data_IF_677429347364
#
_entry.id   IF_677429347364
#
_cell.length_a   1.000
_cell.length_b   1.000
_cell.length_c   1.000
_cell.angle_alpha   90.00
_cell.angle_beta   90.00
_cell.angle_gamma   90.00
#
_symmetry.space_group_name_H-M   'P 1'
#
loop_
_entity.id
_entity.type
_entity.pdbx_description
1 polymer ?
#
# COMPACT_ATOMS: atom_id res chain seq x y z
N UNK A 1 -15.59 -2.46 26.01
CA UNK A 1 -15.48 -2.15 24.12
C UNK A 1 -16.03 -3.27 23.21
N UNK A 2 -17.28 -3.61 23.05
CA UNK A 2 -18.02 -4.28 22.45
C UNK A 2 -17.30 -4.91 20.99
N UNK A 3 -17.91 -6.04 20.56
CA UNK A 3 -17.24 -7.08 19.83
C UNK A 3 -17.45 -6.35 18.34
N UNK A 4 -18.87 -5.22 18.42
CA UNK A 4 -18.84 -4.79 17.31
C UNK A 4 -17.86 -3.20 16.70
N UNK A 5 -17.48 -2.90 17.92
CA UNK A 5 -16.51 -1.72 18.24
C UNK A 5 -15.23 -2.38 17.32
N UNK A 6 -14.83 -3.48 18.00
CA UNK A 6 -13.54 -3.97 17.27
C UNK A 6 -13.86 -4.59 15.93
N UNK A 7 -14.98 -4.80 15.35
CA UNK A 7 -15.52 -5.16 14.11
C UNK A 7 -15.28 -3.84 12.98
N UNK A 8 -15.57 -2.54 14.04
CA UNK A 8 -15.70 -1.57 12.79
C UNK A 8 -14.60 -1.22 13.07
N UNK A 9 -13.70 -0.83 14.15
CA UNK A 9 -12.15 -0.88 14.29
C UNK A 9 -11.49 -1.08 12.73
N UNK A 10 -11.72 -2.83 12.83
CA UNK A 10 -10.90 -3.50 12.10
C UNK A 10 -11.40 -3.34 10.50
N UNK A 11 -12.46 -3.13 10.25
CA UNK A 11 -12.96 -2.27 8.70
C UNK A 11 -13.20 -1.25 8.33
N UNK A 12 -12.75 -0.45 9.32
CA UNK A 12 -12.30 1.05 9.29
C UNK A 12 -11.37 1.62 7.57
N UNK A 13 -11.56 2.19 7.01
CA UNK A 13 -10.64 2.85 6.04
C UNK A 13 -10.79 1.21 4.73
N UNK A 14 -11.65 0.21 5.14
CA UNK A 14 -11.70 -1.32 4.00
C UNK A 14 -13.08 -0.94 3.41
N UNK A 15 -14.04 -1.02 4.72
CA UNK A 15 -15.67 -0.92 4.25
C UNK A 15 -16.49 -0.07 4.82
N UNK A 16 -15.96 0.84 5.23
CA UNK A 16 -16.36 1.71 5.59
C UNK A 16 -15.59 2.99 6.11
N UNK A 17 -16.19 4.65 5.81
CA UNK A 17 -15.43 5.61 6.06
C UNK A 17 -14.68 5.99 7.52
N UNK A 18 -13.54 6.27 7.08
CA UNK A 18 -12.58 6.81 8.28
C UNK A 18 -12.87 8.00 8.50
N UNK A 19 -13.52 8.55 9.20
CA UNK A 19 -13.52 10.25 9.54
C UNK A 19 -12.67 10.88 10.57
N UNK A 20 -12.46 12.19 10.36
CA UNK A 20 -11.65 12.95 11.50
C UNK A 20 -12.04 13.20 12.62
N UNK A 21 -11.56 13.50 13.59
CA UNK A 21 -11.71 13.91 14.50
C UNK A 21 -13.12 14.65 14.92
N UNK A 22 -14.06 15.05 16.10
CA UNK A 22 -14.47 16.32 16.12
C UNK A 22 -13.67 17.42 15.86
N UNK A 23 -14.13 18.69 15.59
CA UNK A 23 -13.36 19.66 15.45
C UNK A 23 -11.95 20.49 14.76
N UNK A 24 -11.65 19.32 14.20
CA UNK A 24 -10.45 18.79 13.29
C UNK A 24 -11.23 19.92 11.56
N UNK A 25 -10.42 21.33 11.85
CA UNK A 25 -10.62 22.10 10.53
C UNK A 25 -9.88 21.24 9.24
N UNK A 26 -10.46 21.19 8.17
CA UNK A 26 -9.79 20.97 7.42
C UNK A 26 -8.94 21.63 6.65
N UNK A 27 -7.67 20.57 6.91
CA UNK A 27 -6.16 21.48 6.21
C UNK A 27 -6.17 21.99 4.37
N UNK A 28 -5.61 22.94 4.18
CA UNK A 28 -5.45 22.80 2.59
C UNK A 28 -5.38 21.66 1.59
N UNK A 29 -5.52 21.43 0.63
CA UNK A 29 -5.61 20.50 -0.52
C UNK A 29 -4.02 19.88 -0.51
N UNK A 30 -3.20 20.75 -0.53
CA UNK A 30 -1.89 21.14 -0.40
C UNK A 30 -1.21 20.63 0.54
N UNK A 31 -1.16 21.08 1.78
CA UNK A 31 -0.33 20.28 2.85
C UNK A 31 -1.24 18.62 2.69
N UNK A 32 -2.20 18.26 2.85
CA UNK A 32 -2.77 17.23 2.81
C UNK A 32 -1.93 16.30 1.80
N UNK A 33 -1.91 16.80 0.49
CA UNK A 33 -0.71 15.96 -0.41
C UNK A 33 0.68 16.18 0.30
N UNK A 34 1.19 16.89 0.61
CA UNK A 34 2.66 16.84 1.50
C UNK A 34 1.89 15.77 2.44
N UNK A 35 1.35 15.95 3.33
CA UNK A 35 1.53 14.47 4.49
C UNK A 35 1.08 13.64 3.69
N UNK A 36 0.08 13.00 2.84
CA UNK A 36 0.46 11.75 2.08
C UNK A 36 2.36 11.54 1.22
N UNK A 37 2.48 12.39 0.35
CA UNK A 37 3.84 12.28 -0.31
C UNK A 37 5.26 12.36 1.08
N UNK A 38 4.59 12.24 2.23
CA UNK A 38 5.60 12.48 3.32
C UNK A 38 5.93 11.05 4.09
N UNK A 39 4.82 10.12 3.61
CA UNK A 39 4.67 8.56 4.17
C UNK A 39 5.92 8.16 3.75
N UNK A 40 6.87 7.72 4.74
CA UNK A 40 7.80 6.76 5.15
C UNK A 40 7.91 5.57 5.14
N UNK A 41 8.64 4.51 4.67
CA UNK A 41 8.83 2.99 5.65
C UNK A 41 9.51 2.16 4.79
N UNK A 42 9.97 1.41 5.16
CA UNK A 42 10.68 -0.18 4.54
C UNK A 42 9.71 -0.57 3.60
N UNK A 43 10.87 -0.25 2.09
CA UNK A 43 10.20 -0.74 0.74
C UNK A 43 9.15 0.24 0.62
N UNK A 44 8.77 1.08 1.05
CA UNK A 44 7.45 2.43 1.19
C UNK A 44 8.02 3.48 0.13
N UNK A 45 7.48 3.74 -0.55
CA UNK A 45 7.32 5.09 -1.86
C UNK A 45 6.13 5.40 -2.02
N UNK A 46 6.21 7.03 -2.27
CA UNK A 46 5.17 7.67 -2.80
C UNK A 46 5.26 8.31 -3.81
N UNK A 47 4.75 8.48 -4.67
CA UNK A 47 4.68 9.24 -5.92
C UNK A 47 3.11 9.86 -5.98
N UNK A 48 3.60 11.01 -7.51
CA UNK A 48 2.39 11.38 -7.42
C UNK A 48 2.08 11.41 -9.23
N UNK A 49 1.14 11.36 -9.74
CA UNK A 49 0.96 10.88 -11.63
C UNK A 49 -0.29 11.36 -11.71
N UNK A 50 -1.00 12.59 -12.48
CA UNK A 50 -2.29 12.53 -13.16
C UNK A 50 -2.98 12.90 -12.01
N UNK A 51 -2.81 13.39 -11.17
CA UNK A 51 -3.60 13.97 -9.82
C UNK A 51 -4.29 12.96 -9.34
N UNK A 52 -3.76 11.56 -8.92
CA UNK A 52 -3.69 10.70 -7.84
C UNK A 52 -2.42 10.34 -7.15
N UNK A 53 -2.01 10.22 -5.59
CA UNK A 53 -1.21 9.94 -4.58
C UNK A 53 -1.16 8.47 -4.95
N UNK A 54 0.24 7.69 -5.13
CA UNK A 54 0.62 6.33 -5.11
C UNK A 54 1.52 6.06 -3.39
N UNK A 55 0.86 5.46 -2.64
CA UNK A 55 1.53 5.00 -1.33
C UNK A 55 2.08 3.33 -1.79
N UNK A 56 3.47 2.90 -1.79
CA UNK A 56 3.41 1.95 -2.27
C UNK A 56 4.25 1.48 -1.85
N UNK A 57 4.48 -0.04 -1.53
CA UNK A 57 5.24 -0.94 -0.75
C UNK A 57 5.75 -2.01 -2.20
N UNK A 58 7.34 -2.17 -2.63
CA UNK A 58 8.06 -2.86 -3.14
C UNK A 58 8.77 -3.97 -2.69
N UNK A 59 9.12 -5.32 -3.12
CA UNK A 59 10.15 -6.04 -3.08
C UNK A 59 10.42 -7.04 -3.90
N UNK A 60 11.46 -7.36 -3.88
CA UNK A 60 11.75 -9.00 -4.52
C UNK A 60 11.74 -10.00 -3.70
N UNK A 61 11.30 -11.20 -3.63
CA UNK A 61 11.00 -12.00 -3.12
C UNK A 61 11.52 -13.28 -3.39
N UNK A 62 11.25 -14.18 -2.91
CA UNK A 62 11.81 -15.58 -3.23
C UNK A 62 10.35 -16.47 -4.26
N UNK A 63 10.70 -17.05 -5.10
CA UNK A 63 9.25 -17.37 -5.90
C UNK A 63 9.25 -18.81 -5.46
N UNK A 64 8.03 -19.46 -5.18
CA UNK A 64 7.55 -20.86 -5.34
C UNK A 64 7.70 -22.17 -6.09
N UNK A 65 8.88 -21.66 -6.94
CA UNK A 65 9.10 -22.70 -7.67
C UNK A 65 9.94 -23.96 -7.44
N UNK A 66 9.72 -24.90 -8.55
CA UNK A 66 10.60 -26.24 -7.64
C UNK A 66 11.44 -26.55 -9.28
N UNK A 67 12.22 -25.85 -9.00
CA UNK A 67 13.84 -26.63 -9.55
C UNK A 67 14.41 -25.52 -10.79
N UNK A 68 14.31 -24.01 -9.87
CA UNK A 68 15.27 -22.90 -10.95
C UNK A 68 15.32 -21.09 -9.60
N UNK A 69 15.89 -20.46 -10.17
CA UNK A 69 16.18 -19.06 -8.93
C UNK A 69 14.67 -18.75 -9.30
N UNK A 70 13.49 -18.89 -9.04
CA UNK A 70 12.55 -18.31 -9.39
C UNK A 70 12.27 -17.01 -8.03
N UNK A 71 12.01 -16.00 -8.79
CA UNK A 71 11.67 -14.79 -7.88
C UNK A 71 10.58 -14.11 -8.47
N UNK A 72 10.07 -13.40 -7.62
CA UNK A 72 8.98 -12.66 -8.03
C UNK A 72 9.08 -11.15 -7.15
N UNK A 73 8.86 -9.82 -8.59
CA UNK A 73 8.76 -8.56 -7.94
C UNK A 73 7.48 -8.17 -7.68
N UNK A 74 6.99 -8.23 -6.46
CA UNK A 74 5.67 -7.74 -5.43
C UNK A 74 5.36 -6.33 -5.31
N UNK A 75 4.18 -5.53 -5.79
CA UNK A 75 4.13 -4.00 -5.51
C UNK A 75 2.68 -4.44 -4.96
N UNK A 76 2.48 -3.36 -3.75
CA UNK A 76 1.34 -3.37 -3.17
C UNK A 76 1.29 -1.52 -2.98
N UNK A 77 -0.34 -1.10 -3.38
CA UNK A 77 -0.13 0.43 -3.12
C UNK A 77 -1.79 0.68 -2.91
N UNK A 78 -1.76 1.44 -2.11
CA UNK A 78 -2.84 2.11 -2.25
C UNK A 78 -2.76 3.66 -2.61
N UNK A 79 -3.78 3.51 -3.73
CA UNK A 79 -3.83 4.97 -4.80
C UNK A 79 -4.68 5.91 -3.98
N UNK A 80 -4.89 6.94 -3.85
CA UNK A 80 -5.69 7.77 -3.39
C UNK A 80 -5.76 9.19 -4.32
N UNK A 81 -6.93 9.65 -4.32
CA UNK A 81 -7.43 10.82 -5.53
C UNK A 81 -8.16 11.75 -4.46
N UNK A 82 -8.09 13.09 -4.54
CA UNK A 82 -8.53 14.20 -3.13
C UNK A 82 -10.07 14.62 -4.15
N UNK A 83 -10.45 14.41 -3.61
CA UNK A 83 -11.97 15.82 -4.08
C UNK A 83 -11.85 16.96 -2.75
N UNK A 84 -11.49 18.16 -3.57
CA UNK A 84 -11.11 19.40 -2.25
C UNK A 84 -12.35 20.04 -1.99
N UNK A 85 -13.83 19.48 -2.80
CA UNK A 85 -14.59 20.14 -2.74
C UNK A 85 -15.36 19.64 -1.66
N UNK A 86 -15.65 18.67 -1.18
CA UNK A 86 -16.12 17.38 -0.29
C UNK A 86 -15.18 16.76 0.98
N UNK A 87 -13.37 18.05 0.72
CA UNK A 87 -12.80 17.62 1.88
C UNK A 87 -12.97 15.95 2.16
N UNK A 88 -12.58 14.73 0.69
CA UNK A 88 -12.49 13.72 1.32
C UNK A 88 -11.42 13.36 0.00
N UNK A 89 -11.24 12.30 0.31
CA UNK A 89 -9.76 10.98 -0.05
C UNK A 89 -10.32 9.74 -0.48
N UNK A 90 -10.90 9.63 -1.95
CA UNK A 90 -11.20 8.22 -2.40
C UNK A 90 -9.95 7.13 -2.64
N UNK A 91 -9.78 6.02 -1.80
CA UNK A 91 -8.69 5.18 -1.57
C UNK A 91 -9.35 3.89 -2.44
N UNK A 92 -7.83 3.17 -3.35
CA UNK A 92 -8.15 1.74 -3.89
C UNK A 92 -7.01 1.19 -3.72
N UNK A 93 -6.75 -0.16 -3.50
CA UNK A 93 -5.52 -0.77 -3.42
C UNK A 93 -5.36 -1.30 -4.61
N UNK A 94 -4.32 -1.50 -4.76
CA UNK A 94 -3.29 -2.48 -5.94
C UNK A 94 -2.86 -3.34 -5.76
N UNK A 95 -2.52 -4.56 -6.27
CA UNK A 95 -1.96 -5.54 -6.19
C UNK A 95 -1.19 -5.77 -7.72
N UNK A 96 0.20 -5.74 -7.48
CA UNK A 96 1.00 -6.48 -8.71
C UNK A 96 1.82 -7.22 -8.32
N UNK A 97 1.75 -8.41 -9.47
CA UNK A 97 2.94 -9.23 -9.60
C UNK A 97 3.20 -9.96 -10.33
N UNK A 98 4.41 -9.76 -10.68
CA UNK A 98 5.89 -10.17 -11.57
C UNK A 98 6.15 -11.08 -11.85
N UNK A 99 6.44 -12.44 -11.84
CA UNK A 99 7.00 -13.57 -11.57
C UNK A 99 7.77 -13.63 -12.89
N UNK A 100 9.02 -14.10 -12.15
CA UNK A 100 10.65 -13.93 -13.44
C UNK A 100 11.19 -15.83 -13.74
N UNK A 101 11.04 -16.21 -14.30
CA UNK A 101 11.55 -17.45 -14.32
C UNK A 101 12.41 -17.53 -15.03
N UNK A 102 14.02 -18.19 -14.82
CA UNK A 102 14.91 -18.19 -15.79
C UNK A 102 14.77 -19.64 -16.17
N UNK A 103 14.78 -20.22 -17.05
CA UNK A 103 15.16 -21.67 -17.13
C UNK A 103 15.93 -22.02 -18.29
N UNK A 104 16.16 -23.28 -19.14
CA UNK A 104 17.54 -23.52 -20.62
C UNK A 104 17.08 -22.65 -21.48
N UNK A 105 15.63 -22.04 -21.86
CA UNK A 105 15.27 -21.70 -22.56
C UNK A 105 14.89 -20.12 -22.82
N UNK A 106 15.16 -19.80 -21.30
CA UNK A 106 15.68 -17.76 -21.19
C UNK A 106 14.76 -17.43 -20.04
N UNK A 107 14.56 -16.32 -20.42
CA UNK A 107 14.09 -15.19 -19.05
C UNK A 107 12.52 -15.44 -19.74
N UNK A 108 11.50 -16.01 -18.93
CA UNK A 108 9.93 -15.51 -19.01
C UNK A 108 9.53 -14.72 -18.18
N UNK A 109 8.56 -13.87 -18.05
CA UNK A 109 7.69 -13.15 -17.29
C UNK A 109 6.27 -13.05 -17.58
N UNK A 110 6.09 -13.41 -16.13
CA UNK A 110 4.53 -12.88 -16.16
C UNK A 110 4.22 -12.09 -15.42
N UNK A 111 2.82 -11.37 -15.75
CA UNK A 111 2.19 -10.32 -14.77
C UNK A 111 0.71 -10.39 -14.44
N UNK A 112 0.78 -10.58 -13.07
CA UNK A 112 -0.82 -10.70 -12.36
C UNK A 112 -0.84 -9.14 -11.88
N UNK A 113 -2.15 -8.34 -12.13
CA UNK A 113 -2.29 -7.46 -11.41
C UNK A 113 -3.84 -7.37 -10.99
N UNK A 114 -4.69 -6.76 -9.71
CA UNK A 114 -5.82 -6.56 -8.65
C UNK A 114 -5.61 -5.71 -8.57
N UNK A 115 -7.02 -4.83 -8.53
CA UNK A 115 -7.57 -3.81 -8.20
C UNK A 115 -8.44 -3.78 -7.19
N UNK A 116 -9.10 -3.78 -6.14
CA UNK A 116 -9.95 -3.24 -4.94
C UNK A 116 -9.09 -2.86 -3.53
N UNK A 117 -10.23 -3.72 -2.36
CA UNK A 117 -10.03 -3.51 -1.61
C UNK A 117 -9.40 -4.59 -0.87
N UNK A 118 -8.00 -4.70 -0.34
CA UNK A 118 -7.05 -5.96 0.25
C UNK A 118 -7.45 -5.69 1.32
N UNK A 119 -7.30 -7.14 2.43
CA UNK A 119 -7.15 -6.92 3.76
C UNK A 119 -5.99 -8.39 3.79
N UNK A 120 -5.61 -8.77 5.08
CA UNK A 120 -5.15 -9.14 5.43
C UNK A 120 -3.30 -9.35 5.49
N UNK A 121 -2.70 -9.97 5.44
CA UNK A 121 -1.08 -10.05 5.04
C UNK A 121 -0.66 -11.78 4.15
N UNK A 122 0.62 -11.17 4.05
CA UNK A 122 1.16 -12.15 3.02
C UNK A 122 2.66 -12.67 3.81
N UNK A 123 2.67 -13.54 3.80
CA UNK A 123 4.24 -14.06 4.86
C UNK A 123 4.87 -14.55 2.87
N UNK A 124 6.13 -13.68 3.31
CA UNK A 124 7.04 -13.35 2.51
C UNK A 124 8.75 -13.76 3.00
N UNK A 125 9.66 -14.48 1.60
CA UNK A 125 10.65 -14.61 2.01
C UNK A 125 11.89 -13.25 0.89
N UNK A 126 11.75 -12.29 1.57
CA UNK A 126 12.07 -10.79 1.15
C UNK A 126 13.42 -10.96 0.64
N UNK A 127 13.95 -10.96 -0.78
CA UNK A 127 15.48 -11.03 -1.13
C UNK A 127 16.09 -9.52 -1.14
N UNK A 128 14.85 -8.67 -1.66
CA UNK A 128 15.43 -7.35 -1.59
C UNK A 128 14.30 -6.32 -1.77
N UNK A 129 14.58 -5.18 -0.75
CA UNK A 129 13.44 -4.25 -0.55
C UNK A 129 13.60 -2.98 -2.31
N UNK A 130 12.15 -2.60 -2.72
CA UNK A 130 12.73 -2.18 -3.81
C UNK A 130 12.51 -0.84 -3.33
N UNK A 131 12.39 0.83 -3.43
CA UNK A 131 12.29 1.63 -3.01
C UNK A 131 13.00 2.54 -2.74
N UNK A 132 13.05 4.13 -2.77
CA UNK A 132 14.18 5.01 -2.75
C UNK A 132 15.08 4.95 -1.22
N UNK A 133 14.37 4.37 -0.23
CA UNK A 133 14.74 4.35 1.39
C UNK A 133 15.18 3.15 1.97
N UNK A 134 15.52 2.31 1.13
CA UNK A 134 16.14 1.31 0.85
C UNK A 134 18.00 1.32 1.48
N UNK A 135 17.56 0.49 2.47
CA UNK A 135 19.35 0.87 3.22
C UNK A 135 19.73 -0.87 3.12
N UNK A 136 20.55 -0.70 1.50
CA UNK A 136 21.58 -1.88 1.38
C UNK A 136 22.81 -2.21 2.44
N UNK A 137 21.66 -3.38 2.70
CA UNK A 137 22.52 -4.52 3.33
C UNK A 137 21.83 -5.76 2.99
N UNK A 138 23.32 -5.95 2.45
CA UNK A 138 23.71 -7.50 1.43
C UNK A 138 22.27 -8.52 1.68
N UNK A 139 21.98 -9.25 0.80
CA UNK A 139 21.44 -9.88 0.37
C UNK A 139 21.07 -11.45 1.24
N UNK A 140 20.39 -11.10 2.10
CA UNK A 140 20.19 -11.94 3.48
C UNK A 140 18.54 -12.12 2.85
N UNK A 141 18.33 -13.25 2.67
CA UNK A 141 16.84 -13.85 2.91
C UNK A 141 16.29 -13.76 4.17
N UNK A 142 14.65 -13.13 4.42
CA UNK A 142 14.60 -12.34 5.47
C UNK A 142 13.30 -12.93 5.38
N UNK A 143 12.31 -13.44 6.31
CA UNK A 143 10.90 -13.90 6.78
C UNK A 143 10.17 -11.98 6.56
N UNK A 144 9.71 -12.05 6.22
CA UNK A 144 8.36 -11.21 6.13
C UNK A 144 7.16 -11.13 6.00
N UNK A 145 6.59 -10.52 6.85
CA UNK A 145 4.77 -10.18 7.13
C UNK A 145 4.59 -9.17 6.25
N UNK A 146 4.13 -8.91 5.17
CA UNK A 146 3.50 -7.82 4.66
C UNK A 146 1.69 -7.29 4.88
N UNK A 147 1.68 -6.33 5.63
CA UNK A 147 0.18 -6.09 6.42
C UNK A 147 -0.39 -5.23 4.86
N UNK A 148 -1.60 -5.11 4.73
CA UNK A 148 -2.37 -4.08 4.01
C UNK A 148 -2.62 -3.22 4.74
N UNK A 149 -2.52 -3.02 6.34
CA UNK A 149 -2.29 -2.02 7.39
C UNK A 149 -1.33 -1.47 7.34
N UNK A 150 -0.05 -1.48 6.90
CA UNK A 150 0.79 -0.93 6.92
C UNK A 150 1.77 -0.10 6.09
N UNK A 151 0.36 0.02 5.23
CA UNK A 151 0.20 1.14 4.13
C UNK A 151 -1.09 1.83 3.90
N UNK A 152 -2.47 1.02 4.88
CA UNK A 152 -3.76 1.87 4.84
C UNK A 152 -3.62 2.50 5.88
N UNK A 153 -3.25 2.26 7.44
CA UNK A 153 -2.81 3.02 8.70
C UNK A 153 -2.51 4.03 8.12
N UNK A 154 -1.33 4.70 7.76
CA UNK A 154 -0.62 6.30 7.73
C UNK A 154 -1.35 6.95 6.53
N UNK A 155 -1.93 6.45 5.64
CA UNK A 155 -2.57 7.15 4.67
C UNK A 155 -4.15 7.78 5.49
N UNK A 156 -4.77 6.47 6.31
CA UNK A 156 -5.79 6.97 6.74
C UNK A 156 -5.22 8.15 7.68
N UNK A 157 -4.09 7.92 8.81
CA UNK A 157 -3.67 9.10 9.72
C UNK A 157 -3.77 10.26 9.31
N UNK A 158 -2.90 10.11 7.71
CA UNK A 158 -2.28 11.42 6.97
C UNK A 158 -3.92 12.32 6.76
N UNK A 159 -4.98 11.59 6.15
CA UNK A 159 -6.13 12.38 5.75
C UNK A 159 -7.06 12.94 6.82
N UNK A 160 -7.26 11.72 8.03
CA UNK A 160 -7.81 12.37 9.25
C UNK A 160 -7.25 13.29 9.86
N UNK A 161 -6.33 13.25 9.83
CA UNK A 161 -5.23 14.56 10.74
C UNK A 161 -4.99 15.61 10.20
N UNK A 162 -5.42 15.64 8.73
CA UNK A 162 -5.76 16.82 8.20
C UNK A 162 -7.42 17.44 7.98
N UNK A 163 -7.81 16.62 8.93
CA UNK A 163 -9.54 16.87 8.85
C UNK A 163 -10.67 16.69 7.39
N UNK A 164 -9.71 15.77 6.52
CA UNK A 164 -10.34 15.25 5.64
C UNK A 164 -11.35 13.70 6.25
N UNK A 165 -12.04 13.37 5.29
CA UNK A 165 -13.23 11.99 5.39
C UNK A 165 -11.90 10.66 4.24
N UNK A 166 -11.75 9.84 4.87
CA UNK A 166 -10.93 8.91 3.67
C UNK A 166 -12.19 8.01 3.54
N UNK A 167 -12.54 7.94 1.87
CA UNK A 167 -13.63 7.02 1.91
C UNK A 167 -12.87 5.98 0.36
N UNK A 168 -13.07 4.08 1.35
CA UNK A 168 -12.88 3.32 0.68
C UNK A 168 -13.44 3.02 -0.83
N UNK A 169 -12.83 3.28 -2.45
CA UNK A 169 -13.61 3.26 -3.29
C UNK A 169 -14.07 1.64 -3.73
N UNK A 170 -14.94 1.73 -3.98
CA UNK A 170 -15.77 0.47 -4.40
C UNK A 170 -15.50 0.39 -5.59
N UNK A 171 -14.93 -1.17 -6.37
CA UNK A 171 -15.14 -1.77 -7.62
C UNK A 171 -16.42 -2.13 -8.25
#
# INVERSE_FOLDING_TARGET
MGLFDRLRAKTRGILTAAEPEKGVPPASEADLRSRLLAIQGQGIETSEDDGEIAVAWSAKVAGAGVGGAEYEYLYRAITVSLDPEEHTVAGICLKKTTEAELDASGLTASKGWERGQHMGSEKLTVLAWLGPHTVEGGATERGYTFHWSDLRDPVIAAVTGAGWTYKPKKI
#
